data_IF_678734619027
#
_entry.id   IF_678734619027
#
_cell.length_a   1.000
_cell.length_b   1.000
_cell.length_c   1.000
_cell.angle_alpha   90.00
_cell.angle_beta   90.00
_cell.angle_gamma   90.00
#
_symmetry.space_group_name_H-M   'P 1'
#
loop_
_entity.id
_entity.type
_entity.pdbx_description
1 polymer ?
#
# COMPACT_ATOMS: atom_id res chain seq x y z
N UNK A 1 10.99 4.16 -12.56
CA UNK A 1 9.71 4.08 -11.92
C UNK A 1 9.10 3.05 -11.79
N UNK A 2 8.97 2.00 -11.04
CA UNK A 2 8.26 0.91 -11.04
C UNK A 2 6.23 1.00 -11.50
N UNK A 3 5.68 1.02 -12.44
CA UNK A 3 4.27 0.66 -12.92
C UNK A 3 3.39 -0.56 -12.23
N UNK A 4 2.56 0.09 -11.61
CA UNK A 4 1.65 -1.13 -10.64
C UNK A 4 0.49 -1.36 -11.68
N UNK A 5 -0.23 -2.54 -11.32
CA UNK A 5 -1.25 -2.91 -12.07
C UNK A 5 -2.38 -3.12 -10.90
N UNK A 6 -1.76 -3.12 -9.64
CA UNK A 6 -2.99 -2.89 -8.64
C UNK A 6 -3.70 -4.30 -8.46
N UNK A 7 -3.29 -5.49 -8.74
CA UNK A 7 -3.56 -7.10 -8.42
C UNK A 7 -3.16 -7.25 -7.45
N UNK A 8 -2.74 -7.00 -6.88
CA UNK A 8 -2.00 -7.41 -5.34
C UNK A 8 -0.67 -6.80 -4.46
N UNK A 9 -1.06 -6.96 -3.32
CA UNK A 9 -0.25 -5.52 -2.18
C UNK A 9 1.52 -5.95 -2.45
N UNK A 10 2.06 -7.27 -3.07
CA UNK A 10 3.16 -7.77 -3.63
C UNK A 10 4.05 -6.71 -4.51
N UNK A 11 3.14 -6.39 -5.40
CA UNK A 11 3.75 -5.18 -5.96
C UNK A 11 4.48 -3.81 -5.15
N UNK A 12 3.88 -3.89 -4.11
CA UNK A 12 4.68 -2.56 -3.24
C UNK A 12 6.17 -3.20 -2.86
N UNK A 13 6.27 -4.82 -2.79
CA UNK A 13 7.23 -5.18 -1.90
C UNK A 13 8.52 -5.37 -3.40
N UNK A 14 7.91 -5.51 -4.37
CA UNK A 14 8.81 -5.27 -5.80
C UNK A 14 9.28 -4.01 -5.86
N UNK A 15 8.21 -2.87 -5.91
CA UNK A 15 8.72 -1.26 -5.58
C UNK A 15 9.81 -0.97 -5.36
N UNK A 16 9.77 -1.39 -4.03
CA UNK A 16 10.10 -1.20 -2.52
C UNK A 16 11.89 -2.23 -2.90
N UNK A 17 11.95 -2.82 -3.38
CA UNK A 17 13.40 -4.14 -3.77
C UNK A 17 13.23 -4.82 -2.70
N UNK A 18 12.02 -5.52 -1.85
CA UNK A 18 12.04 -6.20 -0.63
C UNK A 18 11.77 -7.39 -1.40
N UNK A 19 12.62 -8.37 -1.55
CA UNK A 19 12.67 -9.79 -1.36
C UNK A 19 11.50 -10.75 -1.15
N UNK A 20 10.73 -11.73 -2.30
CA UNK A 20 9.86 -12.17 -2.10
C UNK A 20 9.79 -13.53 -2.06
N UNK A 21 10.75 -13.83 -1.20
CA UNK A 21 11.30 -15.38 -1.18
C UNK A 21 11.31 -15.76 0.24
N UNK A 22 9.91 -15.12 0.65
CA UNK A 22 9.72 -15.36 2.35
C UNK A 22 8.08 -15.63 2.12
N UNK A 23 7.84 -16.25 3.07
CA UNK A 23 6.23 -16.54 2.90
C UNK A 23 5.33 -15.43 3.51
N UNK A 24 4.34 -15.40 3.08
CA UNK A 24 3.53 -14.23 2.78
C UNK A 24 3.20 -13.39 4.04
N UNK A 25 3.35 -14.27 5.24
CA UNK A 25 3.63 -13.26 6.86
C UNK A 25 4.28 -12.59 6.99
N UNK A 26 5.62 -13.23 6.45
CA UNK A 26 6.48 -12.60 6.84
C UNK A 26 7.23 -11.48 5.86
N UNK A 27 6.67 -11.52 4.49
CA UNK A 27 6.84 -10.80 3.54
C UNK A 27 5.86 -9.53 3.73
N UNK A 28 4.83 -9.71 4.17
CA UNK A 28 3.81 -8.46 4.58
C UNK A 28 4.34 -7.88 6.21
N UNK A 29 4.92 -8.25 6.77
CA UNK A 29 6.05 -7.99 7.93
C UNK A 29 6.86 -6.96 7.24
N UNK A 30 7.81 -7.16 6.36
CA UNK A 30 8.47 -6.06 5.64
C UNK A 30 7.78 -5.09 5.40
N UNK A 31 7.15 -6.00 4.19
CA UNK A 31 6.43 -4.24 3.91
C UNK A 31 5.71 -3.19 4.77
N UNK A 32 5.34 -3.44 5.93
CA UNK A 32 4.68 -2.88 7.31
C UNK A 32 6.09 -2.47 7.62
N UNK A 33 7.21 -2.82 7.79
CA UNK A 33 8.30 -2.42 8.74
C UNK A 33 8.87 -1.18 7.76
N UNK A 34 8.84 -1.60 6.14
CA UNK A 34 9.41 -0.60 5.21
C UNK A 34 8.48 0.72 5.40
N UNK A 35 6.80 0.96 5.28
CA UNK A 35 6.59 1.87 5.92
C UNK A 35 6.31 2.77 7.03
N UNK A 36 6.42 1.79 7.81
CA UNK A 36 6.73 2.29 10.00
C UNK A 36 8.07 3.28 9.22
N UNK A 37 9.33 2.33 8.73
CA UNK A 37 10.48 3.30 9.03
C UNK A 37 10.53 4.24 7.91
N UNK A 38 9.65 4.36 7.17
CA UNK A 38 9.99 5.97 6.12
C UNK A 38 8.71 7.12 6.83
N UNK A 39 7.87 6.97 8.35
CA UNK A 39 7.64 7.98 8.66
C UNK A 39 8.75 8.29 9.52
N UNK A 40 9.16 9.76 10.07
CA UNK A 40 10.06 10.14 10.44
C UNK A 40 9.57 10.38 12.18
N UNK A 41 10.28 10.70 12.60
CA UNK A 41 10.01 11.16 14.04
C UNK A 41 8.80 11.49 14.44
N UNK A 42 8.85 12.94 13.82
CA UNK A 42 7.69 13.67 13.67
C UNK A 42 6.39 13.86 13.20
N UNK A 43 6.08 12.26 12.76
CA UNK A 43 5.13 11.98 11.69
C UNK A 43 4.91 12.57 10.55
N UNK A 44 5.86 12.59 9.69
CA UNK A 44 6.19 12.99 8.22
C UNK A 44 6.14 11.55 8.21
N UNK A 45 5.24 11.30 6.15
CA UNK A 45 5.97 10.15 5.69
C UNK A 45 7.13 10.59 4.16
N UNK A 46 7.71 9.71 3.73
CA UNK A 46 8.15 9.93 3.14
C UNK A 46 7.61 10.18 1.58
N UNK A 47 7.35 11.05 0.92
CA UNK A 47 7.02 11.50 -0.67
C UNK A 47 7.06 10.40 -1.50
N UNK A 48 7.70 9.93 -1.83
CA UNK A 48 8.27 8.89 -2.49
C UNK A 48 7.73 7.84 -2.14
N UNK A 49 7.50 7.03 -0.85
CA UNK A 49 6.80 5.99 -0.61
C UNK A 49 5.22 6.22 -0.06
N UNK A 50 4.74 7.23 -0.19
CA UNK A 50 3.47 8.01 -0.33
C UNK A 50 2.80 8.07 -1.80
N UNK A 51 3.84 8.67 -2.86
CA UNK A 51 3.26 9.19 -4.32
C UNK A 51 3.30 7.42 -4.67
N UNK A 52 4.22 6.10 -4.39
CA UNK A 52 3.85 5.12 -4.65
C UNK A 52 2.61 4.41 -4.31
N UNK A 53 2.30 4.34 -3.01
CA UNK A 53 0.96 4.10 -2.24
C UNK A 53 -0.31 4.46 -2.80
N UNK A 54 0.03 5.73 -3.50
CA UNK A 54 -0.95 6.27 -3.91
C UNK A 54 -1.24 5.69 -5.35
N UNK A 55 -0.22 5.57 -6.18
CA UNK A 55 -0.40 4.98 -8.05
C UNK A 55 -1.25 3.55 -6.77
N UNK A 56 -0.49 2.41 -6.60
CA UNK A 56 -0.76 1.43 -6.43
C UNK A 56 -2.43 1.39 -5.79
N UNK A 57 -2.96 2.23 -4.74
CA UNK A 57 -4.00 1.85 -4.63
C UNK A 57 -5.06 2.71 -5.39
N UNK A 58 -5.03 3.70 -6.73
CA UNK A 58 -5.54 3.75 -7.63
C UNK A 58 -5.52 2.94 -8.29
N UNK A 59 -4.84 2.16 -8.75
CA UNK A 59 -4.81 0.91 -10.08
C UNK A 59 -5.88 -0.08 -9.20
N UNK A 60 -5.22 -0.40 -8.00
CA UNK A 60 -6.18 -1.50 -7.41
C UNK A 60 -7.59 -1.30 -7.09
N UNK A 61 -7.56 0.19 -6.92
CA UNK A 61 -9.03 0.83 -7.07
C UNK A 61 -9.79 0.32 -8.03
N UNK A 62 -9.25 0.62 -9.52
CA UNK A 62 -10.17 -0.07 -10.58
C UNK A 62 -10.23 -1.32 -10.71
N UNK A 63 -9.12 -2.25 -10.27
CA UNK A 63 -9.51 -3.90 -10.55
C UNK A 63 -10.64 -4.33 -9.48
N UNK A 64 -10.73 -3.58 -8.41
CA UNK A 64 -11.60 -3.69 -7.20
C UNK A 64 -13.28 -3.47 -7.58
N UNK A 65 -13.29 -2.86 -8.02
CA UNK A 65 -14.58 -1.63 -8.71
C UNK A 65 -15.88 -2.55 -8.73
N UNK A 66 -15.81 -3.41 -9.07
CA UNK A 66 -17.08 -4.45 -8.72
C UNK A 66 -17.08 -5.47 -7.71
N UNK A 67 -16.19 -5.64 -6.77
CA UNK A 67 -16.07 -6.37 -5.43
C UNK A 67 -16.96 -5.49 -4.50
N UNK A 68 -17.73 -6.08 -3.78
CA UNK A 68 -18.34 -5.92 -2.99
C UNK A 68 -17.78 -4.72 -1.77
N UNK A 69 -16.71 -5.09 -1.34
CA UNK A 69 -15.52 -3.86 -0.39
C UNK A 69 -14.84 -3.11 -1.63
N UNK A 70 -15.73 -2.75 -2.47
CA UNK A 70 -15.04 -1.45 -3.73
C UNK A 70 -14.93 -0.24 -2.67
N UNK A 71 -16.03 0.15 -1.98
CA UNK A 71 -16.50 1.41 -1.10
C UNK A 71 -15.26 1.69 -0.07
N UNK A 72 -14.63 0.73 0.43
CA UNK A 72 -13.74 0.79 1.33
C UNK A 72 -12.28 1.31 0.75
N UNK A 73 -11.88 0.83 -0.43
CA UNK A 73 -10.87 0.74 -1.01
C UNK A 73 -10.72 2.54 -1.99
N UNK A 74 -12.05 2.82 -1.95
CA UNK A 74 -12.37 4.26 -2.67
C UNK A 74 -12.40 5.58 -1.47
N UNK A 75 -12.94 4.83 -0.49
CA UNK A 75 -12.94 5.64 0.77
C UNK A 75 -11.27 5.51 1.28
N UNK A 76 -10.14 4.78 1.00
CA UNK A 76 -8.55 4.75 1.34
C UNK A 76 -8.16 5.61 0.52
N UNK A 77 -8.80 5.86 -0.97
CA UNK A 77 -8.14 6.57 -2.02
C UNK A 77 -8.35 8.16 -1.68
N UNK A 78 -9.36 8.52 -1.18
CA UNK A 78 -10.13 9.84 -1.09
C UNK A 78 -9.01 10.32 0.19
N UNK A 79 -8.66 9.77 1.46
CA UNK A 79 -8.07 10.19 2.27
C UNK A 79 -7.20 11.47 1.65
N UNK A 80 -6.97 12.33 1.90
CA UNK A 80 -6.09 13.36 1.86
C UNK A 80 -4.70 13.42 2.46
N UNK A 81 -5.00 13.25 3.72
CA UNK A 81 -3.68 13.77 4.84
C UNK A 81 -3.07 12.32 4.39
N UNK A 82 -1.41 11.99 4.20
CA UNK A 82 -0.82 11.32 4.19
C UNK A 82 -0.46 10.44 5.46
N UNK A 83 -0.11 10.70 6.24
CA UNK A 83 -0.26 10.06 7.62
C UNK A 83 -0.92 8.96 7.86
N UNK A 84 -2.22 9.53 7.75
CA UNK A 84 -3.51 9.00 8.06
C UNK A 84 -3.56 7.88 6.79
N UNK A 85 -3.34 7.90 6.03
CA UNK A 85 -3.00 6.84 4.59
C UNK A 85 -3.09 6.44 4.73
N UNK A 86 -1.27 6.34 4.99
CA UNK A 86 -0.18 5.11 5.29
C UNK A 86 -0.49 4.19 6.51
N UNK A 87 -1.14 4.83 7.55
CA UNK A 87 -1.49 4.24 8.53
C UNK A 87 -2.70 3.46 8.25
N UNK A 88 -3.80 3.42 7.45
CA UNK A 88 -4.62 2.53 6.71
C UNK A 88 -4.24 1.37 5.39
N UNK A 89 -3.40 2.10 5.33
CA UNK A 89 -2.39 1.47 4.30
C UNK A 89 -2.06 0.18 4.68
N UNK A 90 -1.18 0.55 6.11
CA UNK A 90 -0.64 -0.84 6.90
C UNK A 90 -1.84 -1.61 7.51
N UNK A 91 -3.14 -1.43 7.74
CA UNK A 91 -3.88 -1.93 8.25
C UNK A 91 -4.47 -2.75 7.29
N UNK A 92 -5.06 -2.43 6.34
CA UNK A 92 -5.48 -2.59 5.40
C UNK A 92 -4.46 -3.42 4.14
N UNK A 93 -3.07 -4.06 4.53
CA UNK A 93 -2.52 -4.23 3.20
C UNK A 93 -2.39 -5.73 3.10
N UNK A 94 -2.82 -6.66 3.88
CA UNK A 94 -3.44 -7.97 3.76
C UNK A 94 -4.42 -8.13 3.22
N UNK A 95 -5.43 -7.20 3.05
CA UNK A 95 -7.31 -7.41 2.67
C UNK A 95 -6.68 -6.87 1.04
N UNK A 96 -5.41 -6.32 0.25
CA UNK A 96 -5.35 -5.82 -0.70
C UNK A 96 -4.93 -7.16 -1.47
N UNK A 97 -6.09 -7.80 -2.19
CA UNK A 97 -5.91 -9.13 -3.24
C UNK A 97 -6.94 -8.89 -3.96
N UNK A 98 -7.11 -8.71 -5.27
CA UNK A 98 -7.85 -8.92 -6.22
C UNK A 98 -7.84 -10.50 -6.89
#
# INVERSE_FOLDING_TARGET
>A
MYEFQGRDWTELARAWGISLEHEDDELAARVRHYMRTHVSADATPDPAMVADLRRFVADFCENAKERPDAPLWQGLRDIQHDLTFVQFCDVLLRHMWC
#
